data_IF_042810589404
#
_entry.id   IF_042810589404
#
_cell.length_a   1.000
_cell.length_b   1.000
_cell.length_c   1.000
_cell.angle_alpha   90.00
_cell.angle_beta   90.00
_cell.angle_gamma   90.00
#
_symmetry.space_group_name_H-M   'P 1'
#
loop_
_entity.id
_entity.type
_entity.pdbx_description
1 polymer ?
#
# COMPACT_ATOMS: atom_id res chain seq x y z
N UNK A 1 13.46 17.57 -10.92
CA UNK A 1 13.39 17.03 -10.00
C UNK A 1 15.00 17.89 -9.21
N UNK A 2 15.83 17.74 -9.33
CA UNK A 2 17.02 18.46 -9.29
C UNK A 2 17.36 19.56 -8.34
N UNK A 3 16.22 20.58 -9.69
CA UNK A 3 15.64 21.92 -9.41
C UNK A 3 14.98 21.94 -7.78
N UNK A 4 14.12 21.54 -8.10
CA UNK A 4 13.08 20.98 -6.87
C UNK A 4 13.61 20.92 -5.40
N UNK A 5 14.75 19.29 -5.37
CA UNK A 5 15.56 19.36 -4.23
C UNK A 5 16.67 20.31 -3.68
N UNK A 6 16.39 21.36 -4.55
CA UNK A 6 17.65 21.92 -3.93
C UNK A 6 17.08 23.48 -3.72
N UNK A 7 15.35 23.57 -3.76
CA UNK A 7 14.54 24.48 -3.17
C UNK A 7 15.17 24.88 -1.75
N UNK A 8 14.94 25.75 -0.78
CA UNK A 8 15.17 26.59 0.38
C UNK A 8 13.67 25.74 1.03
N UNK A 9 14.03 24.79 1.98
CA UNK A 9 12.72 24.32 2.74
C UNK A 9 12.05 25.11 3.46
N UNK A 10 10.79 25.07 3.38
CA UNK A 10 9.76 26.10 4.38
C UNK A 10 9.08 25.29 5.20
N UNK A 11 8.80 25.71 6.19
CA UNK A 11 7.96 25.57 7.32
C UNK A 11 7.17 24.40 7.32
N UNK A 12 7.34 23.18 7.46
CA UNK A 12 5.92 21.97 7.10
C UNK A 12 4.36 22.12 7.73
N UNK A 13 4.66 23.47 8.75
CA UNK A 13 3.09 24.24 9.12
C UNK A 13 2.90 25.30 8.46
N UNK A 14 3.48 25.82 7.50
CA UNK A 14 3.13 27.07 6.85
C UNK A 14 1.92 26.89 5.79
N UNK A 15 1.07 27.86 5.65
CA UNK A 15 0.26 27.98 4.47
C UNK A 15 0.21 27.26 3.23
N UNK A 16 1.53 27.92 2.96
CA UNK A 16 2.72 27.54 1.73
C UNK A 16 3.00 26.26 1.44
N UNK A 17 3.15 25.49 2.50
CA UNK A 17 3.51 23.61 2.55
C UNK A 17 2.10 22.92 2.56
N UNK A 18 0.76 23.64 3.09
CA UNK A 18 -0.41 23.19 3.34
C UNK A 18 -0.95 22.52 1.74
N UNK A 19 -0.73 24.06 1.04
CA UNK A 19 -0.55 24.36 -0.57
C UNK A 19 -0.11 23.20 -1.25
N UNK A 20 0.93 22.73 -1.12
CA UNK A 20 1.78 21.88 -1.81
C UNK A 20 1.24 20.81 -1.08
N UNK A 21 0.57 20.39 -0.16
CA UNK A 21 0.09 18.92 0.20
C UNK A 21 -0.92 18.82 -0.50
N UNK A 22 -1.94 19.72 -0.56
CA UNK A 22 -2.92 19.60 -1.13
C UNK A 22 -3.07 19.26 -2.28
N UNK A 23 -1.94 19.92 -3.51
CA UNK A 23 -1.58 19.79 -4.64
C UNK A 23 -1.27 18.63 -4.94
N UNK A 24 -0.13 18.19 -4.37
CA UNK A 24 0.25 16.76 -4.15
C UNK A 24 -0.29 15.40 -4.16
N UNK A 25 -1.22 15.70 -2.78
CA UNK A 25 -2.52 14.60 -2.50
C UNK A 25 -3.28 14.32 -4.05
N UNK A 26 -3.91 15.72 -4.35
CA UNK A 26 -4.89 15.36 -5.40
C UNK A 26 -3.99 14.84 -6.90
N UNK A 27 -2.75 14.86 -7.28
CA UNK A 27 -2.15 14.70 -8.15
C UNK A 27 -1.77 13.21 -8.22
N UNK A 28 -1.40 12.35 -6.46
CA UNK A 28 -1.21 11.37 -5.93
C UNK A 28 -2.47 10.25 -6.15
N UNK A 29 -3.65 10.66 -5.95
CA UNK A 29 -5.19 10.53 -6.26
C UNK A 29 -5.23 10.12 -7.58
N UNK A 30 -4.95 11.36 -8.67
CA UNK A 30 -5.14 11.41 -10.09
C UNK A 30 -4.39 9.86 -10.29
N UNK A 31 -3.13 10.05 -9.91
CA UNK A 31 -1.88 8.55 -10.82
C UNK A 31 -2.54 7.06 -9.98
N UNK A 32 -3.25 7.20 -8.88
CA UNK A 32 -3.57 5.86 -8.49
C UNK A 32 -5.14 5.43 -8.79
N UNK A 33 -5.73 6.60 -9.61
CA UNK A 33 -7.00 6.47 -10.30
C UNK A 33 -8.22 6.00 -9.16
N UNK A 34 -7.93 6.90 -8.09
CA UNK A 34 -8.61 6.26 -6.82
C UNK A 34 -9.55 8.05 -6.56
N UNK A 35 -10.31 8.26 -5.76
CA UNK A 35 -11.44 9.09 -4.91
C UNK A 35 -10.94 8.66 -3.53
N UNK A 36 -10.21 7.68 -2.68
CA UNK A 36 -10.22 7.33 -1.64
C UNK A 36 -8.40 8.52 -1.46
N UNK A 37 -8.61 8.15 0.20
CA UNK A 37 -7.23 8.63 0.87
C UNK A 37 -5.90 8.17 0.35
N UNK A 38 -4.97 8.88 -0.57
CA UNK A 38 -3.89 8.37 -0.43
C UNK A 38 -2.49 9.44 0.53
N UNK A 39 -1.92 8.74 1.52
CA UNK A 39 -1.51 9.62 2.52
C UNK A 39 0.24 9.41 1.66
N UNK A 40 1.10 10.22 2.44
CA UNK A 40 2.85 10.55 2.21
C UNK A 40 3.29 10.01 3.94
N UNK A 41 3.96 9.37 3.08
CA UNK A 41 4.94 8.88 4.67
C UNK A 41 5.75 9.30 4.21
N UNK A 42 6.75 9.48 5.69
CA UNK A 42 8.41 9.76 5.38
C UNK A 42 8.64 8.49 5.57
N UNK A 43 9.50 7.88 4.55
CA UNK A 43 10.13 6.54 4.46
C UNK A 43 10.13 5.97 3.25
N UNK A 44 10.74 4.07 3.64
CA UNK A 44 10.55 3.90 2.13
C UNK A 44 9.14 2.70 1.89
N UNK A 45 9.14 2.36 0.67
CA UNK A 45 7.85 1.72 0.12
C UNK A 45 7.71 0.74 1.45
N UNK A 46 8.81 -0.22 1.82
CA UNK A 46 8.68 -1.23 3.41
C UNK A 46 8.04 -0.25 4.18
N UNK A 47 7.72 1.27 4.50
CA UNK A 47 6.92 1.37 5.91
C UNK A 47 5.36 1.49 5.19
N UNK A 48 5.14 1.98 4.29
CA UNK A 48 3.54 1.44 3.37
C UNK A 48 2.94 0.27 3.69
N UNK A 49 4.01 -0.78 3.12
CA UNK A 49 4.23 -2.24 3.43
C UNK A 49 3.55 -2.51 5.12
N UNK A 50 4.44 -2.44 5.63
CA UNK A 50 3.98 -2.34 7.24
C UNK A 50 2.73 -1.57 7.59
N UNK A 51 2.98 -0.26 7.38
CA UNK A 51 1.69 0.29 7.60
C UNK A 51 0.38 0.16 6.91
N UNK A 52 0.20 -0.72 6.10
CA UNK A 52 -1.06 -1.44 5.23
C UNK A 52 -1.19 -2.75 6.58
N UNK A 53 -0.44 -3.81 6.67
CA UNK A 53 -0.52 -4.64 7.65
C UNK A 53 -1.00 -4.37 8.96
N UNK A 54 0.04 -3.39 9.89
CA UNK A 54 -0.17 -3.22 11.35
C UNK A 54 -1.75 -2.26 11.44
N UNK A 55 -2.08 -1.42 10.15
CA UNK A 55 -3.60 -0.81 10.69
C UNK A 55 -4.74 -1.63 10.09
N UNK A 56 -4.63 -2.27 9.56
CA UNK A 56 -5.75 -3.55 8.82
C UNK A 56 -5.94 -4.60 9.54
N UNK A 57 -5.13 -5.17 10.13
CA UNK A 57 -5.16 -6.48 10.69
C UNK A 57 -4.45 -6.33 12.41
N UNK A 58 -5.20 -7.79 12.26
CA UNK A 58 -4.48 -8.10 14.12
C UNK A 58 -3.99 -8.96 14.23
N UNK A 59 -3.52 -9.43 15.27
CA UNK A 59 -2.35 -10.61 16.03
C UNK A 59 -3.70 -12.14 16.07
N UNK A 60 -2.63 -12.78 15.42
CA UNK A 60 -3.80 -14.51 14.67
C UNK A 60 -4.57 -14.12 13.68
N UNK A 61 -4.47 -12.85 12.47
CA UNK A 61 -5.78 -12.88 11.30
C UNK A 61 -4.76 -14.03 10.61
N UNK A 62 -5.88 -14.76 10.01
CA UNK A 62 -5.44 -15.58 8.55
C UNK A 62 -4.88 -14.77 7.69
N UNK A 63 -4.58 -14.87 7.00
CA UNK A 63 -4.23 -13.96 5.52
C UNK A 63 -3.40 -14.68 4.45
N UNK A 64 -4.02 -14.77 3.21
CA UNK A 64 -3.36 -15.16 1.74
C UNK A 64 -1.49 -14.29 1.61
N UNK A 65 -0.34 -14.72 0.97
CA UNK A 65 0.57 -14.16 0.78
C UNK A 65 0.93 -15.04 -0.42
N UNK A 66 0.94 -13.85 -1.67
CA UNK A 66 1.65 -14.54 -2.57
C UNK A 66 3.05 -14.23 -3.01
N UNK A 67 3.90 -15.38 -3.14
CA UNK A 67 5.36 -15.32 -3.37
C UNK A 67 5.75 -15.81 -4.60
N UNK A 68 6.09 -15.27 -5.69
CA UNK A 68 6.75 -15.08 -7.08
C UNK A 68 7.97 -14.71 -6.92
N UNK A 69 8.68 -14.11 -5.94
CA UNK A 69 10.15 -13.75 -6.15
C UNK A 69 10.59 -12.70 -4.37
N UNK A 70 11.59 -11.39 -4.60
CA UNK A 70 11.76 -11.21 -3.46
C UNK A 70 11.02 -10.39 -2.64
N UNK A 71 10.48 -9.93 -3.59
CA UNK A 71 9.48 -8.95 -2.37
C UNK A 71 8.03 -9.43 -1.76
N UNK A 72 7.17 -10.45 -2.56
CA UNK A 72 5.98 -11.49 -2.03
C UNK A 72 6.86 -12.50 -1.01
N UNK A 73 8.30 -12.68 -1.14
CA UNK A 73 8.48 -13.20 0.30
C UNK A 73 8.94 -12.25 1.21
N UNK A 74 9.12 -11.27 1.12
CA UNK A 74 8.99 -9.94 1.99
C UNK A 74 7.86 -9.36 2.90
N UNK A 75 6.48 -9.50 2.00
CA UNK A 75 5.32 -10.14 2.65
C UNK A 75 5.08 -10.87 3.28
N UNK A 76 5.73 -11.91 3.10
CA UNK A 76 5.30 -13.42 4.36
C UNK A 76 6.44 -12.85 4.95
N UNK A 77 7.55 -12.62 4.99
CA UNK A 77 8.19 -12.19 6.39
C UNK A 77 7.75 -11.23 7.21
N UNK A 78 7.45 -10.27 6.52
CA UNK A 78 6.29 -8.86 7.32
C UNK A 78 5.07 -9.64 8.46
N UNK A 79 4.07 -10.29 7.47
CA UNK A 79 3.37 -11.17 8.06
C UNK A 79 3.41 -11.91 8.99
N UNK A 80 4.28 -12.66 9.40
CA UNK A 80 4.62 -13.55 10.47
C UNK A 80 5.18 -12.42 11.63
N UNK A 81 6.15 -11.65 11.08
CA UNK A 81 6.52 -10.73 12.03
C UNK A 81 5.36 -10.14 12.96
N UNK A 82 4.18 -9.53 12.73
CA UNK A 82 3.22 -9.48 13.21
C UNK A 82 2.47 -10.22 13.66
N UNK A 83 2.64 -11.19 13.77
CA UNK A 83 1.94 -12.60 14.34
C UNK A 83 0.83 -13.28 13.66
N UNK A 84 0.69 -12.98 12.27
CA UNK A 84 -0.34 -13.69 10.77
C UNK A 84 -0.32 -15.05 11.06
N UNK A 85 -0.88 -15.61 10.74
CA UNK A 85 -1.54 -16.87 10.16
C UNK A 85 -1.59 -16.79 8.81
N UNK A 86 -0.25 -17.12 8.17
CA UNK A 86 -0.03 -17.01 6.92
C UNK A 86 -0.35 -18.40 5.95
N UNK A 87 -1.14 -18.31 5.02
CA UNK A 87 -1.50 -19.48 3.90
C UNK A 87 -0.39 -18.63 2.96
N UNK A 88 0.51 -19.56 2.28
CA UNK A 88 1.31 -18.82 1.33
C UNK A 88 0.90 -19.55 -0.09
N UNK A 89 0.63 -18.84 -1.03
CA UNK A 89 0.60 -19.24 -2.40
C UNK A 89 2.04 -18.80 -3.26
N UNK A 90 2.78 -20.09 -3.40
CA UNK A 90 4.01 -19.24 -4.34
C UNK A 90 3.70 -19.83 -5.40
N UNK A 91 4.74 -19.44 -6.58
CA UNK A 91 4.88 -20.21 -7.59
C UNK A 91 6.70 -19.74 -8.24
N UNK A 92 7.25 -20.93 -8.86
CA UNK A 92 8.81 -20.43 -9.28
C UNK A 92 8.96 -19.24 -9.67
N UNK A 93 10.36 -18.93 -8.74
CA UNK A 93 10.73 -17.14 -9.39
C UNK A 93 10.83 -17.14 -11.24
N UNK A 94 9.99 -15.83 -11.41
CA UNK A 94 10.35 -16.13 -12.95
C UNK A 94 8.86 -16.40 -13.79
N UNK A 95 7.53 -16.96 -12.51
CA UNK A 95 6.54 -17.07 -13.19
C UNK A 95 5.56 -16.37 -12.51
N UNK A 96 4.57 -15.66 -12.77
CA UNK A 96 3.33 -15.51 -12.38
C UNK A 96 2.50 -16.05 -11.40
N UNK A 97 1.92 -15.61 -10.34
CA UNK A 97 0.82 -16.21 -9.70
C UNK A 97 -0.29 -16.57 -10.48
N UNK A 98 -0.76 -17.54 -9.89
CA UNK A 98 -1.83 -18.65 -10.51
C UNK A 98 -2.98 -17.95 -9.61
N UNK A 99 -4.11 -17.26 -10.50
CA UNK A 99 -5.47 -16.49 -9.28
C UNK A 99 -5.76 -17.46 -9.27
N UNK A 100 -6.17 -18.92 -9.95
CA UNK A 100 -7.34 -19.67 -9.87
C UNK A 100 -6.95 -20.61 -8.44
N UNK A 101 -5.57 -20.27 -8.27
CA UNK A 101 -4.68 -20.77 -6.14
C UNK A 101 -6.13 -19.97 -5.40
N UNK A 102 -6.00 -18.82 -5.69
CA UNK A 102 -6.32 -17.94 -4.65
C UNK A 102 -8.18 -17.72 -4.80
N UNK A 103 -8.75 -18.14 -6.03
CA UNK A 103 -9.84 -18.47 -6.35
C UNK A 103 -10.67 -19.69 -5.22
N UNK A 104 -9.43 -20.87 -5.41
CA UNK A 104 -9.92 -22.13 -4.63
C UNK A 104 -10.03 -21.72 -3.41
N UNK A 105 -8.94 -20.59 -2.25
CA UNK A 105 -8.83 -20.83 -1.13
C UNK A 105 -9.93 -19.94 -0.83
N UNK A 106 -10.44 -18.99 -0.95
CA UNK A 106 -11.03 -18.27 -1.02
C UNK A 106 -13.00 -18.53 -1.03
N UNK A 107 -12.87 -19.56 -2.26
CA UNK A 107 -14.12 -20.38 -2.13
C UNK A 107 -14.60 -21.14 -1.02
N UNK A 108 -13.09 -22.25 -0.71
CA UNK A 108 -13.12 -22.58 0.49
C UNK A 108 -13.54 -21.96 1.67
N UNK A 109 -13.04 -21.00 1.64
CA UNK A 109 -13.02 -20.29 3.56
C UNK A 109 -14.69 -19.55 3.51
N UNK A 110 -15.23 -20.87 3.70
CA UNK A 110 -16.76 -20.68 4.14
C UNK A 110 -17.13 -19.58 5.58
N UNK A 111 -16.17 -19.95 6.48
CA UNK A 111 -16.27 -19.14 7.55
C UNK A 111 -15.69 -17.90 7.67
N UNK A 112 -15.39 -17.09 6.52
CA UNK A 112 -14.59 -15.90 6.07
C UNK A 112 -13.48 -15.15 7.32
N UNK A 113 -12.72 -16.84 7.82
CA UNK A 113 -11.61 -16.44 8.53
C UNK A 113 -10.50 -15.87 7.75
N UNK A 114 -10.11 -15.51 6.47
CA UNK A 114 -9.32 -14.75 5.83
C UNK A 114 -9.75 -13.87 5.69
N UNK A 115 -8.82 -13.06 6.33
CA UNK A 115 -8.76 -11.03 6.61
C UNK A 115 -8.42 -10.23 5.74
N UNK A 116 -7.20 -11.05 4.96
CA UNK A 116 -6.36 -10.24 3.61
C UNK A 116 -6.20 -11.40 2.97
N UNK A 117 -5.83 -10.78 1.61
CA UNK A 117 -5.19 -11.17 0.52
C UNK A 117 -3.69 -10.30 0.38
N UNK A 118 -2.44 -10.75 0.79
CA UNK A 118 -1.33 -9.81 0.38
C UNK A 118 -0.39 -10.48 -1.10
N UNK A 119 0.02 -9.19 -1.34
CA UNK A 119 0.62 -9.59 -2.79
C UNK A 119 1.49 -8.68 -3.59
N UNK A 120 2.47 -8.99 -4.36
CA UNK A 120 3.18 -8.08 -4.87
C UNK A 120 2.62 -7.87 -6.42
N UNK A 121 2.44 -7.04 -6.97
CA UNK A 121 1.77 -6.68 -8.62
C UNK A 121 2.83 -6.75 -8.94
N UNK A 122 4.24 -6.21 -9.37
CA UNK A 122 5.20 -6.19 -10.11
C UNK A 122 6.37 -6.50 -9.06
N UNK A 123 7.00 -7.94 -9.19
CA UNK A 123 7.98 -8.37 -8.94
C UNK A 123 9.62 -8.12 -9.46
N UNK A 124 9.91 -7.36 -8.84
CA UNK A 124 10.66 -6.59 -9.19
C UNK A 124 12.12 -7.71 -9.35
N UNK A 125 11.96 -8.38 -8.43
CA UNK A 125 13.58 -9.35 -8.36
C UNK A 125 13.71 -10.32 -9.69
N UNK A 126 12.18 -10.80 -10.14
CA UNK A 126 11.92 -11.73 -11.32
C UNK A 126 11.45 -10.55 -13.03
N UNK A 127 11.29 -9.54 -12.34
CA UNK A 127 10.64 -9.04 -13.87
C UNK A 127 8.99 -9.40 -13.91
N UNK A 128 8.47 -9.80 -12.98
CA UNK A 128 6.82 -10.23 -13.52
C UNK A 128 5.97 -9.30 -13.01
N UNK A 129 4.78 -9.56 -13.71
CA UNK A 129 3.65 -8.75 -13.15
C UNK A 129 2.51 -9.97 -12.98
N UNK A 130 1.75 -9.67 -12.00
CA UNK A 130 0.79 -10.51 -10.99
C UNK A 130 -0.43 -10.21 -11.96
N UNK A 131 -1.10 -10.68 -12.41
CA UNK A 131 -2.65 -10.66 -12.84
C UNK A 131 -3.21 -10.10 -11.47
N UNK A 132 -3.33 -9.04 -11.17
CA UNK A 132 -4.02 -8.49 -10.06
C UNK A 132 -5.29 -7.80 -10.27
N UNK A 133 -5.86 -7.78 -11.32
CA UNK A 133 -7.51 -7.49 -11.94
C UNK A 133 -7.84 -8.92 -11.46
N UNK A 134 -7.62 -9.73 -12.15
CA UNK A 134 -8.48 -11.02 -11.73
C UNK A 134 -8.13 -11.86 -10.72
N UNK A 135 -7.02 -11.64 -9.53
CA UNK A 135 -7.07 -11.52 -8.36
C UNK A 135 -8.04 -10.61 -7.42
N UNK A 136 -7.83 -9.62 -7.58
CA UNK A 136 -9.48 -8.66 -7.17
C UNK A 136 -10.35 -8.99 -6.94
N UNK A 137 -10.76 -9.38 -8.50
CA UNK A 137 -12.48 -9.44 -8.49
C UNK A 137 -12.37 -11.35 -8.02
N UNK A 138 -12.02 -11.86 -7.31
CA UNK A 138 -11.94 -13.10 -6.49
C UNK A 138 -12.50 -12.56 -5.09
N UNK A 139 -10.77 -11.44 -4.23
CA UNK A 139 -11.14 -10.98 -3.20
C UNK A 139 -12.88 -10.25 -3.03
N UNK A 140 -12.74 -8.95 -3.88
CA UNK A 140 -14.30 -8.71 -3.63
C UNK A 140 -15.17 -9.53 -3.62
N UNK A 141 -15.36 -10.91 -4.70
CA UNK A 141 -16.34 -11.88 -3.94
C UNK A 141 -16.60 -12.71 -3.31
N UNK A 142 -15.31 -12.46 -2.19
CA UNK A 142 -15.35 -13.15 -1.06
C UNK A 142 -16.00 -11.87 0.03
N UNK A 143 -15.60 -10.75 0.41
CA UNK A 143 -16.68 -9.63 0.30
C UNK A 143 -15.90 -8.92 1.77
N UNK A 144 -15.61 -9.95 2.80
CA UNK A 144 -14.66 -9.42 3.66
C UNK A 144 -13.32 -9.65 3.91
N UNK A 145 -12.44 -10.05 3.19
CA UNK A 145 -10.82 -10.30 2.88
C UNK A 145 -10.75 -8.87 2.30
N UNK A 146 -9.94 -8.56 2.75
CA UNK A 146 -9.08 -7.36 2.22
C UNK A 146 -7.87 -7.44 1.05
N UNK A 147 -8.08 -6.79 -0.20
CA UNK A 147 -6.56 -6.53 -1.35
C UNK A 147 -5.52 -5.60 -0.18
N UNK A 148 -4.59 -6.28 0.46
CA UNK A 148 -3.22 -4.92 0.19
C UNK A 148 -1.98 -5.53 -0.30
N UNK A 149 -1.64 -4.55 -1.30
CA UNK A 149 -0.94 -4.68 -2.85
C UNK A 149 -0.20 -4.29 -2.84
N UNK A 150 1.56 -4.60 -2.55
CA UNK A 150 2.82 -3.83 -3.25
C UNK A 150 2.52 -3.83 -5.15
N UNK A 151 1.99 -2.30 -5.09
CA UNK A 151 2.35 -1.47 -6.27
C UNK A 151 4.14 -0.73 -6.37
N UNK A 152 4.58 -0.71 -5.18
CA UNK A 152 6.24 0.12 -5.44
C UNK A 152 6.41 0.34 -6.88
N UNK A 153 6.37 -0.30 -7.62
CA UNK A 153 7.86 -0.85 -9.25
C UNK A 153 6.69 -0.69 -10.12
N UNK A 154 5.17 -1.20 -9.33
CA UNK A 154 3.85 -0.95 -11.07
C UNK A 154 3.10 0.53 -10.66
N UNK A 155 2.95 1.04 -9.92
CA UNK A 155 2.37 2.58 -10.02
C UNK A 155 3.41 3.50 -10.63
N UNK A 156 2.90 4.24 -11.58
CA UNK A 156 3.64 5.22 -12.19
C UNK A 156 4.33 4.45 -13.77
N UNK A 157 4.27 3.20 -13.69
CA UNK A 157 4.76 2.64 -14.60
C UNK A 157 4.05 1.83 -15.48
N UNK A 158 2.74 0.95 -14.95
CA UNK A 158 1.61 0.17 -15.11
C UNK A 158 0.17 1.06 -15.03
N UNK A 159 -0.64 1.04 -15.61
CA UNK A 159 -1.96 1.01 -15.48
C UNK A 159 -2.52 0.08 -14.33
N UNK A 160 -2.79 1.38 -13.08
CA UNK A 160 -3.29 0.40 -12.23
C UNK A 160 -4.03 1.06 -11.18
N UNK A 161 -5.52 1.19 -12.20
CA UNK A 161 -6.85 1.68 -11.77
C UNK A 161 -7.67 1.02 -10.16
N UNK A 162 -6.94 2.13 -9.03
CA UNK A 162 -7.10 1.41 -7.72
C UNK A 162 -8.65 1.37 -7.40
N UNK A 163 -9.45 2.09 -7.54
CA UNK A 163 -11.00 2.32 -7.55
C UNK A 163 -11.55 1.22 -8.65
N UNK A 164 -11.31 1.07 -9.93
CA UNK A 164 -11.75 0.12 -10.84
C UNK A 164 -11.52 -1.47 -10.55
N UNK A 165 -10.38 -1.36 -9.74
CA UNK A 165 -10.06 -2.89 -9.17
C UNK A 165 -10.60 -2.91 -8.02
N UNK A 166 -11.28 -2.39 -7.42
CA UNK A 166 -11.30 -1.89 -6.13
C UNK A 166 -10.60 -2.54 -4.68
N UNK A 167 -9.01 -2.12 -5.45
CA UNK A 167 -7.77 -1.95 -3.61
C UNK A 167 -8.45 -1.20 -2.52
N UNK A 168 -7.86 -2.20 -1.91
CA UNK A 168 -8.36 -2.06 -0.42
C UNK A 168 -6.90 -1.07 0.47
N UNK A 169 -5.84 -1.47 -0.34
CA UNK A 169 -4.52 -0.67 0.15
C UNK A 169 -3.69 -1.05 -1.02
N UNK A 170 -3.20 0.33 -1.05
CA UNK A 170 -2.28 0.00 -2.53
C UNK A 170 -1.10 0.76 -1.89
N UNK A 171 0.25 -0.20 -1.04
CA UNK A 171 1.51 0.84 -1.09
C UNK A 171 2.45 0.66 -2.06
N UNK A 172 3.17 2.15 -2.28
CA UNK A 172 4.13 2.60 -3.60
C UNK A 172 5.01 3.47 -2.66
N UNK A 173 5.99 3.98 -3.78
CA UNK A 173 7.24 4.48 -3.01
C UNK A 173 7.90 5.14 -4.10
N UNK A 174 8.70 6.36 -3.82
CA UNK A 174 9.08 7.40 -4.08
C UNK A 174 9.95 7.55 -5.64
N UNK A 175 10.56 5.94 -5.38
CA UNK A 175 12.29 5.92 -6.04
C UNK A 175 11.88 5.35 -7.30
N UNK A 176 10.73 4.79 -7.58
CA UNK A 176 10.53 4.12 -8.62
C UNK A 176 9.55 4.89 -9.83
N UNK A 177 8.20 4.28 -10.20
CA UNK A 177 7.54 5.17 -11.23
C UNK A 177 7.94 6.62 -10.87
N UNK A 178 7.65 7.31 -10.15
CA UNK A 178 7.75 8.40 -9.55
C UNK A 178 8.50 9.46 -9.25
N UNK A 179 9.50 8.73 -9.76
CA UNK A 179 11.35 9.52 -10.46
C UNK A 179 11.52 10.39 -9.77
N UNK A 180 11.42 10.34 -8.43
CA UNK A 180 12.28 11.25 -7.65
C UNK A 180 13.03 10.53 -6.19
N UNK A 181 14.23 10.81 -5.97
CA UNK A 181 14.69 9.86 -4.68
C UNK A 181 13.44 9.00 -3.53
N UNK A 182 14.78 7.85 -3.27
CA UNK A 182 14.01 7.69 -2.40
C UNK A 182 13.69 8.23 -0.76
N UNK A 183 12.50 8.02 -0.17
CA UNK A 183 12.43 8.64 1.17
C UNK A 183 10.70 9.25 1.38
N UNK A 184 9.99 9.09 0.50
CA UNK A 184 8.55 8.85 0.40
C UNK A 184 8.27 7.68 0.36
N UNK A 185 6.77 7.09 0.82
CA UNK A 185 6.01 5.94 0.80
C UNK A 185 4.61 6.28 0.43
N UNK A 186 3.77 6.36 -0.24
CA UNK A 186 2.45 6.77 -0.06
C UNK A 186 1.56 5.38 0.12
N UNK A 187 0.61 5.47 0.53
CA UNK A 187 -0.31 4.46 0.71
C UNK A 187 -2.52 5.06 0.61
N UNK A 188 -2.64 4.00 -0.56
CA UNK A 188 -4.22 4.12 -0.33
C UNK A 188 -5.25 3.62 0.49
N UNK A 189 -5.83 4.15 0.83
CA UNK A 189 -7.01 3.36 1.85
C UNK A 189 -8.58 3.32 1.22
N UNK A 190 -8.72 2.16 0.96
CA UNK A 190 -10.59 2.61 0.54
C UNK A 190 -11.56 2.44 1.83
N UNK A 191 -12.58 2.91 1.89
CA UNK A 191 -13.43 2.75 2.93
C UNK A 191 -13.41 1.30 3.94
N UNK A 192 -13.40 0.09 3.06
CA UNK A 192 -12.86 -1.38 3.47
C UNK A 192 -11.95 -1.44 4.47
N UNK A 193 -10.91 -0.86 4.03
CA UNK A 193 -9.39 -0.68 4.80
C UNK A 193 -9.71 0.25 6.08
N UNK A 194 -10.53 1.19 5.75
CA UNK A 194 -10.53 2.29 7.36
C UNK A 194 -11.57 1.45 8.27
N UNK A 195 -12.48 1.01 7.72
CA UNK A 195 -13.40 0.01 8.51
C UNK A 195 -12.61 -1.27 9.34
N UNK A 196 -11.80 -1.37 8.56
CA UNK A 196 -10.54 -2.29 9.17
C UNK A 196 -9.87 -1.65 10.31
N UNK A 197 -8.97 -0.25 10.21
CA UNK A 197 -8.45 -0.23 11.26
C UNK A 197 -9.18 0.12 12.16
N UNK A 198 -10.31 0.29 12.72
CA UNK A 198 -10.85 0.31 14.06
C UNK A 198 -11.13 -0.82 14.84
N UNK A 199 -10.52 -2.54 14.16
CA UNK A 199 -10.82 -3.39 14.47
C UNK A 199 -9.16 -4.01 14.90
N UNK A 200 -8.37 -3.25 14.60
CA UNK A 200 -6.54 -3.94 14.43
C UNK A 200 -6.23 -3.01 15.42
N UNK A 201 -5.36 -4.58 16.08
CA UNK A 201 -5.09 -4.69 17.62
C UNK A 201 -2.87 -4.18 17.39
N UNK A 202 -2.84 -4.08 16.36
CA UNK A 202 -1.41 -4.15 16.34
C UNK A 202 -0.57 -2.96 16.69
N UNK A 203 0.55 -3.26 17.17
CA UNK A 203 1.17 -1.78 18.10
C UNK A 203 1.59 -0.59 16.77
N UNK A 204 0.86 0.56 17.17
CA UNK A 204 1.99 1.31 15.90
C UNK A 204 1.50 2.62 16.58
N UNK A 205 2.52 3.71 16.21
CA UNK A 205 3.06 5.08 16.41
C UNK A 205 3.19 5.80 15.29
N UNK A 206 4.10 5.75 14.62
CA UNK A 206 4.97 6.37 13.69
C UNK A 206 3.87 6.19 12.90
N UNK A 207 3.55 5.07 11.91
CA UNK A 207 2.77 4.02 11.18
C UNK A 207 1.13 4.46 11.56
N UNK A 208 0.70 4.71 12.40
CA UNK A 208 -0.81 4.76 12.73
C UNK A 208 -1.39 6.06 11.52
N UNK A 209 -1.50 5.16 10.45
CA UNK A 209 -2.83 5.58 9.27
C UNK A 209 -4.00 6.37 9.95
N UNK A 210 -4.23 6.46 11.19
CA UNK A 210 -5.45 7.03 11.37
C UNK A 210 -5.24 9.01 11.67
N UNK A 211 -3.40 8.56 12.05
CA UNK A 211 -3.02 10.33 12.60
C UNK A 211 -2.97 11.28 11.53
N UNK A 212 -2.22 10.22 10.25
CA UNK A 212 -2.16 10.77 8.50
C UNK A 212 -3.25 10.81 8.42
N UNK A 213 -4.48 10.72 8.35
CA UNK A 213 -5.75 10.66 7.84
C UNK A 213 -6.50 12.19 8.61
N UNK A 214 -6.22 12.42 9.72
CA UNK A 214 -6.79 13.45 10.55
C UNK A 214 -5.80 14.37 10.29
N UNK A 215 -4.55 14.61 9.97
CA UNK A 215 -3.63 15.57 9.07
C UNK A 215 -4.12 15.76 8.39
N UNK A 216 -4.33 14.80 7.16
CA UNK A 216 -4.48 15.50 5.95
C UNK A 216 -5.99 16.29 5.70
N UNK A 217 -6.74 16.43 6.53
CA UNK A 217 -8.16 17.45 6.60
C UNK A 217 -7.48 18.36 6.38
N UNK A 218 -6.26 18.70 7.10
CA UNK A 218 -5.79 20.39 6.85
C UNK A 218 -4.34 20.15 5.84
N UNK A 219 -4.38 19.58 5.63
CA UNK A 219 -3.16 19.30 4.32
C UNK A 219 -2.01 19.48 5.25
N UNK A 220 -1.72 18.55 6.05
CA UNK A 220 -0.44 18.16 6.73
C UNK A 220 0.10 16.99 7.21
N UNK A 221 0.83 16.74 7.99
CA UNK A 221 1.19 15.73 8.47
C UNK A 221 1.30 15.56 9.83
N UNK A 222 1.67 14.37 10.13
CA UNK A 222 1.48 14.21 11.68
C UNK A 222 2.83 14.32 12.44
N UNK A 223 3.89 14.28 11.86
CA UNK A 223 5.03 14.23 11.83
C UNK A 223 6.24 15.04 11.03
N UNK A 224 6.82 15.41 11.29
CA UNK A 224 8.11 16.74 10.03
C UNK A 224 8.23 15.67 8.91
N UNK A 225 7.21 16.43 7.69
CA UNK A 225 7.94 15.21 6.76
C UNK A 225 9.31 15.83 6.01
N UNK A 226 9.87 14.98 4.83
CA UNK A 226 10.68 15.11 3.87
C UNK A 226 10.47 16.32 2.96
N UNK A 227 10.51 17.91 3.62
CA UNK A 227 9.94 18.33 2.77
C UNK A 227 10.42 18.97 1.38
N UNK A 228 11.95 18.44 1.36
CA UNK A 228 12.53 18.89 -0.44
C UNK A 228 11.73 17.59 -1.02
N UNK A 229 12.03 16.37 -0.73
CA UNK A 229 11.02 15.33 -1.78
C UNK A 229 9.89 15.48 -2.21
N UNK A 230 8.79 16.34 -1.01
CA UNK A 230 7.59 16.49 -1.55
C UNK A 230 7.59 18.22 -2.94
N UNK A 231 8.74 18.43 -2.54
CA UNK A 231 8.90 19.89 -3.30
C UNK A 231 9.30 18.87 -4.95
N UNK A 232 9.99 17.62 -4.98
CA UNK A 232 10.29 16.91 -5.86
C UNK A 232 9.05 16.45 -6.49
N UNK A 233 8.59 15.92 -5.72
CA UNK A 233 6.99 15.55 -6.00
C UNK A 233 6.05 16.28 -6.81
#
# INVERSE_FOLDING_TARGET
VLQALSKHPIGHRTKEFQDLVESTTKNLQWLHQTQNDVLTITGSGTAAMEAGIINTLSKGDKVICGENGKFGERWVKVAKEFGLEVIKIDSEWGTPLNPEKFKKILEEDKQKEIKAVILTHSETSTGVINDLKTISSYIRKHKTALSIVDCVTSLGACNVPVDEWQLDVVASGSQKGYMIPPGLSFIAMSQKAWEATEKSNLPKFYLNLKSYRKSLVSNSNPYTPAVNLVFAL
#
